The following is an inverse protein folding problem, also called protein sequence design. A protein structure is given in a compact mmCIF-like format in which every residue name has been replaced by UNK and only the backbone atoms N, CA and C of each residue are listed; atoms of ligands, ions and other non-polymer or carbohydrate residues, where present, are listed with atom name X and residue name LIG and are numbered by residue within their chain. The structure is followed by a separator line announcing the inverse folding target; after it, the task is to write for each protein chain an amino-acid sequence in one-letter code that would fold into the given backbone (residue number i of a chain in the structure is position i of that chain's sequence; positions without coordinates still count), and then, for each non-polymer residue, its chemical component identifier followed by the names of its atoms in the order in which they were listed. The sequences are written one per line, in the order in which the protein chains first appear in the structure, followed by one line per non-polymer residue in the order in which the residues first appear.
data_IF_185795924727
#
_entry.id   IF_185795924727
#
_cell.length_a   1.000
_cell.length_b   1.000
_cell.length_c   1.000
_cell.angle_alpha   90.00
_cell.angle_beta   90.00
_cell.angle_gamma   90.00
#
_symmetry.space_group_name_H-M   'P 1'
#
loop_
_entity.id
_entity.type
_entity.pdbx_description
1 polymer ?
#
# COMPACT_ATOMS: atom_id res chain seq x y z
N UNK A 1 15.10 9.88 -12.57
CA UNK A 1 13.41 8.78 -12.83
C UNK A 1 13.25 8.67 -11.27
N UNK A 2 11.82 8.74 -11.04
CA UNK A 2 11.28 7.67 -9.38
C UNK A 2 10.37 6.60 -9.85
N UNK A 3 11.07 5.83 -8.65
CA UNK A 3 10.66 4.48 -8.01
C UNK A 3 9.14 4.65 -7.70
N UNK A 4 8.20 3.74 -7.86
CA UNK A 4 6.83 3.93 -7.43
C UNK A 4 6.59 2.73 -7.23
N UNK A 5 5.70 2.15 -6.62
CA UNK A 5 4.76 1.20 -6.05
C UNK A 5 3.22 1.21 -6.44
N UNK A 6 2.39 0.71 -7.02
CA UNK A 6 1.32 0.69 -7.32
C UNK A 6 0.60 -0.53 -6.38
N UNK A 7 -0.32 -0.32 -5.78
CA UNK A 7 -1.33 -0.68 -4.46
C UNK A 7 -2.34 -1.17 -4.61
N UNK A 8 -2.83 -2.17 -5.18
CA UNK A 8 -4.13 -2.18 -6.00
C UNK A 8 -5.07 -2.95 -4.77
N UNK A 9 -6.28 -2.12 -4.22
CA UNK A 9 -7.35 -2.06 -3.33
C UNK A 9 -8.40 -3.60 -4.05
N UNK A 10 -9.22 -4.51 -3.49
CA UNK A 10 -9.76 -5.27 -3.90
C UNK A 10 -9.36 -6.21 -4.77
N UNK A 11 -7.66 -6.75 -4.45
CA UNK A 11 -7.79 -7.50 -5.25
C UNK A 11 -7.73 -9.42 -4.68
N UNK A 12 -8.50 -9.94 -5.28
CA UNK A 12 -8.84 -11.44 -4.89
C UNK A 12 -9.17 -12.44 -5.84
N UNK A 13 -9.75 -13.61 -5.66
CA UNK A 13 -9.49 -15.20 -6.57
C UNK A 13 -10.04 -14.65 -7.91
N UNK A 14 -11.13 -13.55 -7.50
CA UNK A 14 -11.97 -13.61 -8.96
C UNK A 14 -10.88 -12.72 -10.11
N UNK A 15 -10.72 -11.80 -9.00
CA UNK A 15 -9.68 -10.53 -10.42
C UNK A 15 -8.75 -10.81 -10.42
N UNK A 16 -8.00 -12.56 -9.75
CA UNK A 16 -6.50 -13.43 -10.53
C UNK A 16 -7.01 -13.79 -11.45
N UNK A 17 -8.56 -14.41 -12.05
CA UNK A 17 -9.05 -15.04 -13.21
C UNK A 17 -8.85 -14.03 -14.48
N UNK A 18 -9.17 -12.57 -14.24
CA UNK A 18 -9.10 -11.27 -15.23
C UNK A 18 -7.83 -10.65 -15.20
N UNK A 19 -7.33 -10.58 -14.13
CA UNK A 19 -5.59 -10.18 -14.42
C UNK A 19 -4.81 -10.99 -13.63
N UNK A 20 -3.63 -11.65 -14.53
CA UNK A 20 -2.51 -12.52 -13.84
C UNK A 20 -1.44 -11.25 -13.29
N UNK A 21 -0.85 -11.22 -12.71
CA UNK A 21 -0.01 -10.49 -12.10
C UNK A 21 1.04 -10.11 -13.35
N UNK A 22 1.85 -10.82 -14.21
CA UNK A 22 2.24 -11.17 -15.16
C UNK A 22 1.73 -10.34 -16.44
N UNK A 23 0.70 -10.16 -16.46
CA UNK A 23 -0.35 -9.59 -17.50
C UNK A 23 -0.29 -7.88 -17.52
N UNK A 24 -0.55 -7.51 -15.69
CA UNK A 24 -0.40 -6.33 -15.73
C UNK A 24 0.83 -6.01 -15.71
N UNK A 25 2.18 -6.66 -15.77
CA UNK A 25 3.64 -6.11 -15.43
C UNK A 25 3.83 -6.23 -17.39
N UNK A 26 3.70 -6.77 -17.64
CA UNK A 26 3.65 -6.89 -18.98
C UNK A 26 2.58 -5.36 -19.60
N UNK A 27 1.18 -5.42 -19.71
CA UNK A 27 1.32 -4.06 -19.98
C UNK A 27 1.82 -2.65 -19.13
N UNK A 28 2.08 -2.70 -18.74
CA UNK A 28 3.03 -1.79 -17.63
C UNK A 28 4.26 -1.49 -18.54
N UNK A 29 4.91 -2.37 -18.78
CA UNK A 29 5.77 -2.24 -19.39
C UNK A 29 5.59 -1.19 -21.03
N UNK A 30 4.35 -2.44 -21.66
CA UNK A 30 4.26 -1.55 -23.24
C UNK A 30 3.95 -0.19 -22.95
N UNK A 31 3.24 0.64 -21.74
CA UNK A 31 2.51 1.69 -21.93
C UNK A 31 3.66 2.56 -21.54
N UNK A 32 5.29 1.89 -21.35
CA UNK A 32 6.34 3.02 -21.44
C UNK A 32 6.70 3.27 -19.96
N UNK A 33 6.69 2.01 -18.74
CA UNK A 33 7.22 2.08 -17.32
C UNK A 33 8.03 1.33 -17.13
N UNK A 34 9.11 1.67 -16.51
CA UNK A 34 10.46 1.22 -16.61
C UNK A 34 10.97 -0.01 -15.43
N UNK A 35 11.07 -1.01 -16.26
CA UNK A 35 11.50 -2.30 -15.39
C UNK A 35 10.53 -3.09 -14.26
N UNK A 36 9.04 -3.24 -14.86
CA UNK A 36 8.26 -3.18 -13.86
C UNK A 36 8.16 -4.57 -13.32
N UNK A 37 7.65 -4.28 -11.82
CA UNK A 37 7.96 -5.93 -11.57
C UNK A 37 6.80 -6.09 -10.00
N UNK A 38 6.23 -7.67 -10.24
CA UNK A 38 4.89 -7.50 -9.52
C UNK A 38 5.85 -8.15 -7.94
N UNK A 39 5.15 -7.59 -6.84
CA UNK A 39 5.70 -8.49 -5.59
C UNK A 39 4.05 -8.56 -4.72
N UNK A 40 4.07 -10.33 -4.95
CA UNK A 40 3.10 -11.06 -4.27
C UNK A 40 1.90 -11.01 -5.30
N UNK A 41 1.04 -11.66 -5.39
CA UNK A 41 -0.51 -11.91 -6.18
C UNK A 41 -1.01 -10.55 -4.99
N UNK A 42 -0.89 -10.00 -4.34
CA UNK A 42 -2.27 -9.48 -3.93
C UNK A 42 -1.94 -8.02 -4.35
N UNK A 43 -1.74 -7.97 -5.58
CA UNK A 43 -1.88 -6.28 -6.62
C UNK A 43 -0.64 -5.21 -5.95
N UNK A 44 0.54 -5.31 -6.07
CA UNK A 44 1.80 -4.80 -5.80
C UNK A 44 2.37 -4.58 -7.04
N UNK A 45 2.46 -3.47 -7.77
CA UNK A 45 3.60 -3.25 -8.96
C UNK A 45 4.45 -2.05 -8.68
N UNK A 46 6.05 -2.90 -8.94
CA UNK A 46 6.64 -1.99 -8.86
C UNK A 46 7.19 -1.25 -10.16
N UNK A 47 8.42 -0.17 -9.98
CA UNK A 47 8.17 0.08 -11.45
C UNK A 47 8.73 1.70 -11.79
N UNK A 48 9.29 1.84 -11.93
CA UNK A 48 10.12 3.37 -12.50
C UNK A 48 9.55 4.22 -13.44
N UNK A 49 9.59 5.66 -13.64
CA UNK A 49 8.75 6.36 -14.50
C UNK A 49 8.88 7.78 -13.82
N UNK A 50 9.16 8.95 -15.29
CA UNK A 50 9.52 10.39 -14.82
C UNK A 50 8.26 10.97 -15.21
N UNK A 51 7.55 10.40 -14.56
CA UNK A 51 5.64 10.81 -14.81
C UNK A 51 5.24 11.36 -13.17
N UNK A 52 4.43 12.55 -13.41
CA UNK A 52 4.08 12.87 -11.94
C UNK A 52 2.90 11.60 -11.07
N UNK A 53 3.08 11.54 -10.10
CA UNK A 53 2.12 10.20 -9.08
C UNK A 53 0.63 10.72 -9.93
N UNK A 54 0.22 11.44 -10.07
CA UNK A 54 -1.36 11.86 -10.55
C UNK A 54 -1.45 11.31 -11.95
N UNK A 55 -0.64 11.37 -12.86
CA UNK A 55 -0.27 10.90 -14.34
C UNK A 55 -0.23 9.22 -13.91
N UNK A 56 0.78 8.92 -13.09
CA UNK A 56 1.15 7.27 -12.88
C UNK A 56 -0.09 6.83 -12.58
N UNK A 57 -1.08 7.09 -11.30
CA UNK A 57 -1.88 7.21 -10.87
C UNK A 57 -2.83 6.59 -11.89
N UNK A 58 -3.35 7.34 -12.59
CA UNK A 58 -4.30 8.03 -13.74
C UNK A 58 -4.00 6.33 -14.70
N UNK A 59 -2.87 6.33 -15.52
CA UNK A 59 -2.22 5.57 -16.06
C UNK A 59 -2.36 3.71 -15.81
N UNK A 60 -2.06 3.88 -14.71
CA UNK A 60 -2.10 2.49 -13.69
C UNK A 60 -3.72 2.00 -13.56
N UNK A 61 -4.68 3.16 -13.40
CA UNK A 61 -5.66 2.47 -13.56
C UNK A 61 -6.25 2.23 -14.69
N UNK A 62 -6.17 2.88 -15.36
CA UNK A 62 -6.32 2.49 -17.07
C UNK A 62 -6.16 0.90 -17.67
N UNK A 63 -5.08 0.90 -16.88
CA UNK A 63 -4.05 -0.31 -16.84
C UNK A 63 -5.23 -1.54 -16.37
N UNK A 64 -5.63 -1.23 -14.88
CA UNK A 64 -6.56 -2.09 -14.07
C UNK A 64 -7.62 -2.46 -14.65
N UNK A 65 -8.22 -1.13 -15.36
CA UNK A 65 -9.89 -1.33 -15.69
C UNK A 65 -9.96 -2.02 -17.12
N UNK A 66 -8.88 -1.67 -17.75
CA UNK A 66 -8.60 -2.26 -19.34
C UNK A 66 -8.74 -4.41 -18.81
N UNK A 67 -8.59 -4.85 -18.04
CA UNK A 67 -8.77 -6.08 -17.34
C UNK A 67 -10.44 -6.43 -17.34
N UNK A 68 -11.11 -5.72 -16.59
CA UNK A 68 -12.51 -5.22 -16.42
C UNK A 68 -12.68 -5.07 -14.67
N UNK A 69 -11.51 -5.28 -14.62
CA UNK A 69 -11.82 -4.54 -12.71
C UNK A 69 -11.89 -3.16 -12.67
N UNK A 70 -13.28 -2.81 -12.86
CA UNK A 70 -13.49 -1.45 -13.00
C UNK A 70 -13.86 -0.90 -11.24
N UNK A 71 -13.86 -1.97 -10.13
CA UNK A 71 -13.87 -1.39 -8.71
C UNK A 71 -12.63 -1.78 -7.78
N UNK A 72 -11.65 -1.83 -8.44
CA UNK A 72 -10.67 -2.03 -8.02
C UNK A 72 -9.84 -0.82 -8.00
N UNK A 73 -9.40 0.00 -6.63
CA UNK A 73 -8.64 1.41 -6.64
C UNK A 73 -7.29 1.14 -6.75
N UNK A 74 -6.21 1.97 -7.31
CA UNK A 74 -4.93 2.14 -7.36
C UNK A 74 -4.49 3.22 -6.67
N UNK A 75 -3.75 3.09 -5.34
CA UNK A 75 -2.62 3.61 -4.63
C UNK A 75 -1.51 3.84 -4.60
N UNK A 76 -0.53 4.77 -4.64
CA UNK A 76 0.71 4.75 -5.62
C UNK A 76 1.18 5.44 -4.09
N UNK A 77 2.39 4.66 -4.04
CA UNK A 77 3.64 5.04 -3.11
C UNK A 77 4.94 5.46 -3.87
N UNK A 78 6.15 6.44 -3.45
CA UNK A 78 7.02 6.63 -3.78
C UNK A 78 7.88 5.76 -2.89
N UNK A 79 9.37 5.50 -3.50
CA UNK A 79 10.39 4.91 -2.36
C UNK A 79 10.61 5.92 -1.51
N UNK A 80 10.64 7.33 -1.58
CA UNK A 80 11.21 8.25 -0.67
C UNK A 80 9.82 7.99 0.53
N UNK A 81 8.50 7.84 0.11
CA UNK A 81 7.29 7.33 1.08
C UNK A 81 7.79 5.89 1.57
N UNK A 82 7.61 4.81 1.05
CA UNK A 82 8.13 3.60 1.78
C UNK A 82 9.76 3.47 2.54
N UNK A 83 10.47 4.05 2.12
CA UNK A 83 11.99 4.08 2.53
C UNK A 83 11.50 4.90 4.16
N UNK A 84 10.65 6.16 4.27
CA UNK A 84 10.42 6.93 5.58
C UNK A 84 9.42 6.40 6.50
N UNK A 85 8.93 4.99 6.23
CA UNK A 85 7.82 4.37 6.86
C UNK A 85 9.12 3.40 7.21
N UNK A 86 9.56 2.42 6.90
CA UNK A 86 10.81 1.62 7.12
C UNK A 86 11.61 1.58 7.70
N UNK A 87 11.93 3.39 7.68
CA UNK A 87 13.10 3.80 8.85
C UNK A 87 12.49 4.59 10.39
N UNK A 88 11.18 5.13 10.22
CA UNK A 88 10.33 5.57 11.48
C UNK A 88 10.45 4.17 12.40
N UNK A 89 10.27 3.01 11.61
CA UNK A 89 9.62 1.93 12.42
C UNK A 89 8.67 2.46 13.92
N UNK A 90 7.76 2.99 13.60
CA UNK A 90 6.97 3.14 14.99
C UNK A 90 6.67 2.33 16.10
N UNK A 91 6.67 1.30 15.96
CA UNK A 91 6.26 -0.20 16.55
C UNK A 91 7.45 -1.10 16.90
N UNK A 92 8.97 -0.82 17.06
CA UNK A 92 9.41 -1.72 16.60
C UNK A 92 9.78 -3.26 17.32
N UNK A 93 9.30 -3.32 18.39
CA UNK A 93 8.33 -4.51 19.37
C UNK A 93 7.57 -5.08 18.49
N UNK A 94 6.80 -4.63 17.93
CA UNK A 94 5.83 -5.09 17.23
C UNK A 94 6.12 -6.06 15.71
N UNK A 95 6.49 -5.26 14.78
CA UNK A 95 7.24 -5.34 14.04
C UNK A 95 8.01 -6.42 14.06
N UNK A 96 8.99 -6.87 14.94
CA UNK A 96 9.74 -7.93 14.99
C UNK A 96 8.77 -8.99 15.71
N UNK A 97 8.25 -8.72 16.27
CA UNK A 97 7.17 -10.36 17.33
C UNK A 97 6.43 -10.87 16.25
N UNK A 98 5.41 -9.63 15.80
CA UNK A 98 4.39 -10.09 14.96
C UNK A 98 3.73 -8.70 13.79
N UNK A 99 5.10 -9.24 12.83
CA UNK A 99 4.73 -8.44 11.69
C UNK A 99 3.58 -8.19 10.62
N UNK A 100 3.32 -9.79 10.78
CA UNK A 100 1.97 -9.74 10.61
C UNK A 100 0.84 -9.41 10.69
N UNK A 101 0.60 -8.50 11.97
CA UNK A 101 -0.44 -7.91 12.84
C UNK A 101 0.22 -6.46 12.20
N UNK A 102 0.78 -5.94 11.91
CA UNK A 102 1.09 -4.84 11.60
C UNK A 102 1.04 -4.08 10.15
N UNK A 103 -0.19 -3.13 10.03
CA UNK A 103 -0.59 -2.69 9.21
C UNK A 103 -0.20 -1.12 8.80
N UNK A 104 -0.09 -1.32 7.64
CA UNK A 104 0.46 -0.01 6.77
C UNK A 104 -0.80 0.67 5.99
N UNK A 105 -1.68 1.44 6.27
CA UNK A 105 -2.20 2.40 5.87
C UNK A 105 -1.61 3.53 4.76
N UNK A 106 -2.27 3.59 3.29
CA UNK A 106 -1.96 3.94 2.53
C UNK A 106 -3.06 4.74 1.57
N UNK A 107 -3.07 5.95 1.84
CA UNK A 107 -4.05 6.87 1.20
C UNK A 107 -4.44 7.64 -0.83
N UNK A 108 -5.10 7.89 -0.96
CA UNK A 108 -5.25 8.82 -2.11
C UNK A 108 -4.75 10.14 -1.62
N UNK A 109 -4.77 10.73 -0.25
CA UNK A 109 -4.48 12.04 -0.51
C UNK A 109 -3.41 12.30 0.72
N UNK A 110 -2.93 13.45 1.20
CA UNK A 110 -2.26 13.33 2.08
C UNK A 110 -3.58 13.24 3.25
N UNK A 111 -2.93 13.26 4.86
CA UNK A 111 -4.25 12.98 5.67
C UNK A 111 -3.48 13.67 6.57
N UNK A 112 -4.33 14.74 7.10
CA UNK A 112 -4.03 15.78 8.79
C UNK A 112 -4.49 14.65 9.73
N UNK A 113 -2.72 13.99 10.46
CA UNK A 113 -3.48 13.17 11.48
C UNK A 113 -3.87 14.09 12.52
N UNK A 114 -4.59 13.78 13.21
CA UNK A 114 -4.76 14.67 14.80
C UNK A 114 -3.88 13.64 16.12
N UNK A 115 -3.37 14.53 16.71
CA UNK A 115 -2.51 13.64 17.88
C UNK A 115 -3.14 13.17 18.89
N UNK A 116 -4.39 12.89 18.50
CA UNK A 116 -4.82 11.91 19.32
C UNK A 116 -5.82 10.90 18.67
N UNK A 117 -4.90 10.13 18.07
CA UNK A 117 -5.68 8.97 16.35
C UNK A 117 -6.52 8.04 17.23
N UNK A 118 -6.38 7.51 18.30
CA UNK A 118 -6.63 6.82 18.72
C UNK A 118 -7.58 6.88 20.18
N UNK A 119 -9.23 6.72 20.16
CA UNK A 119 -9.71 6.46 21.33
C UNK A 119 -8.98 5.81 22.64
N UNK A 120 -8.95 6.26 23.83
CA UNK A 120 -8.12 5.81 24.82
C UNK A 120 -8.74 4.22 24.97
N UNK A 121 -9.90 3.64 24.60
CA UNK A 121 -10.59 2.29 24.62
C UNK A 121 -10.53 1.59 23.37
N UNK A 122 -9.61 2.17 22.44
CA UNK A 122 -9.29 1.16 21.56
C UNK A 122 -7.87 -0.11 21.62
N UNK A 123 -7.86 -1.47 21.45
CA UNK A 123 -6.38 -2.34 22.43
C UNK A 123 -5.62 -1.91 20.77
N UNK A 124 -5.83 -1.33 19.65
CA UNK A 124 -5.04 -0.80 18.63
C UNK A 124 -4.00 -0.11 18.99
N UNK A 125 -2.56 0.32 18.44
CA UNK A 125 -1.99 1.30 18.51
C UNK A 125 -1.79 1.58 17.25
N UNK A 126 -1.59 3.60 16.89
CA UNK A 126 -1.85 4.20 15.46
C UNK A 126 -0.87 4.80 15.85
N UNK A 127 0.18 4.95 14.62
CA UNK A 127 1.13 6.16 14.92
C UNK A 127 1.00 6.75 13.01
N UNK A 128 0.95 8.34 12.46
CA UNK A 128 1.26 8.63 11.76
C UNK A 128 2.66 8.61 11.16
N UNK A 129 3.12 8.24 10.01
CA UNK A 129 4.19 8.22 9.28
C UNK A 129 4.35 9.42 8.14
N UNK A 130 4.32 10.70 7.77
CA UNK A 130 3.76 11.28 6.66
C UNK A 130 2.44 10.87 6.65
N UNK A 131 1.87 10.79 5.01
CA UNK A 131 0.38 10.42 4.94
C UNK A 131 -0.16 9.00 5.35
N UNK A 132 0.89 8.15 5.57
CA UNK A 132 1.10 6.99 5.70
C UNK A 132 0.13 6.21 7.51
N UNK A 133 -0.11 5.74 8.03
CA UNK A 133 -1.19 5.38 9.06
C UNK A 133 -0.46 4.10 9.82
N UNK A 134 0.55 4.01 10.33
CA UNK A 134 0.90 2.43 11.23
C UNK A 134 -0.23 2.26 11.97
N UNK A 135 -0.68 0.48 12.11
CA UNK A 135 -1.73 0.49 12.98
C UNK A 135 -0.65 -0.78 13.63
N UNK A 136 -0.31 -1.10 14.59
CA UNK A 136 -0.24 -2.68 15.54
C UNK A 136 -1.65 -2.91 15.87
N UNK A 137 -2.21 -3.73 15.77
CA UNK A 137 -3.07 -4.94 16.21
C UNK A 137 -3.18 -5.44 17.13
N UNK A 138 -1.83 -5.81 17.65
CA UNK A 138 -1.52 -6.43 18.69
C UNK A 138 -1.28 -7.90 18.49
N UNK A 139 -0.67 -9.26 18.78
CA UNK A 139 -0.19 -10.54 18.77
C UNK A 139 -1.39 -11.25 18.78
N UNK A 140 -1.61 -11.93 18.13
CA UNK A 140 -2.73 -12.42 17.58
C UNK A 140 -4.06 -11.92 17.29
N UNK A 141 -4.22 -11.06 16.80
CA UNK A 141 -5.26 -10.31 16.23
C UNK A 141 -5.45 -11.25 14.94
N UNK A 142 -6.53 -11.91 14.67
CA UNK A 142 -6.91 -12.30 13.46
C UNK A 142 -6.80 -10.96 12.59
N UNK A 143 -6.23 -11.18 11.43
CA UNK A 143 -6.41 -10.02 10.37
C UNK A 143 -7.84 -9.89 9.48
N UNK A 144 -8.10 -8.06 11.00
CA UNK A 144 -9.38 -7.62 10.56
C UNK A 144 -10.47 -8.26 10.83
N UNK A 145 -11.74 -7.60 11.27
CA UNK A 145 -11.61 -5.90 11.24
C UNK A 145 -11.70 -5.53 12.92
N UNK A 146 -10.60 -4.27 12.58
CA UNK A 146 -9.93 -3.93 13.50
C UNK A 146 -11.70 -2.98 13.92
N UNK A 147 -11.86 -2.55 15.18
CA UNK A 147 -12.85 -1.63 15.55
C UNK A 147 -12.74 0.01 14.99
N UNK A 148 -11.28 0.05 14.84
CA UNK A 148 -10.64 1.18 14.38
C UNK A 148 -11.30 1.78 12.55
N UNK A 149 -12.20 2.42 12.66
CA UNK A 149 -12.63 2.71 11.13
C UNK A 149 -11.94 4.21 10.46
N UNK A 150 -10.77 3.33 9.97
CA UNK A 150 -9.64 4.06 9.73
C UNK A 150 -10.13 5.10 8.53
N UNK A 151 -11.01 4.87 7.27
CA UNK A 151 -11.55 5.66 6.32
C UNK A 151 -12.48 6.48 6.99
N UNK A 152 -12.80 6.03 7.88
CA UNK A 152 -13.63 7.30 8.81
C UNK A 152 -13.20 8.71 9.17
N UNK A 153 -12.54 7.97 9.89
CA UNK A 153 -11.54 9.00 10.57
C UNK A 153 -10.26 10.00 10.10
N UNK A 154 -9.75 8.82 8.79
CA UNK A 154 -9.38 9.62 7.69
C UNK A 154 -10.33 10.94 6.94
N UNK A 155 -11.16 10.24 6.73
CA UNK A 155 -12.23 10.99 5.58
C UNK A 155 -11.39 10.89 4.31
N UNK A 156 -11.15 9.39 3.74
CA UNK A 156 -10.24 9.51 2.40
C UNK A 156 -10.58 7.68 2.79
N UNK A 157 -10.46 6.99 1.57
CA UNK A 157 -10.63 5.91 0.84
C UNK A 157 -8.88 5.21 1.36
N UNK A 158 -8.58 4.32 1.93
CA UNK A 158 -7.03 3.46 1.86
C UNK A 158 -7.26 2.43 1.54
N UNK A 159 -6.00 1.77 0.98
CA UNK A 159 -5.19 0.23 1.25
C UNK A 159 -4.74 -0.03 1.71
N UNK A 160 -4.43 -1.14 3.07
CA UNK A 160 -3.41 -1.83 3.47
C UNK A 160 -2.39 -2.86 3.13
N UNK A 161 -1.70 -2.83 3.87
CA UNK A 161 -0.43 -3.96 3.49
C UNK A 161 0.41 -4.36 4.72
N UNK A 162 0.11 -5.20 5.29
CA UNK A 162 1.32 -5.80 6.65
C UNK A 162 2.56 -5.32 6.21
N UNK A 163 3.39 -5.54 7.66
CA UNK A 163 4.62 -4.96 7.47
C UNK A 163 5.42 -6.11 6.85
N UNK A 164 5.49 -6.67 7.12
CA UNK A 164 6.17 -7.65 6.09
C UNK A 164 6.15 -7.37 4.40
N UNK A 165 5.05 -6.90 3.88
CA UNK A 165 4.52 -6.85 2.67
C UNK A 165 5.39 -5.29 2.41
N UNK A 166 5.11 -4.59 3.05
CA UNK A 166 5.93 -3.30 3.06
C UNK A 166 7.63 -3.35 3.18
N UNK A 167 8.44 -4.56 4.35
CA UNK A 167 9.28 -4.70 4.08
C UNK A 167 9.72 -5.24 2.48
N UNK A 168 9.14 -5.81 2.20
CA UNK A 168 9.42 -7.05 0.99
C UNK A 168 9.44 -5.70 -0.34
N UNK A 169 8.45 -5.14 -0.41
CA UNK A 169 8.18 -3.45 -1.05
C UNK A 169 9.84 -3.21 -1.08
N UNK A 170 10.14 -2.48 -0.36
CA UNK A 170 11.15 -1.71 0.32
C UNK A 170 12.56 -2.65 -0.12
N UNK A 171 12.65 -3.83 -0.20
CA UNK A 171 13.59 -4.80 -0.56
C UNK A 171 14.35 -4.98 -1.93
N UNK A 172 12.97 -4.21 -3.05
CA UNK A 172 12.85 -4.28 -4.59
C UNK A 172 12.91 -3.13 -4.98
N UNK A 173 12.98 -1.85 -3.88
CA UNK A 173 12.85 -0.48 -4.50
C UNK A 173 14.12 -0.13 -3.56
N UNK A 174 14.71 -0.20 -3.12
CA UNK A 174 16.34 0.47 -2.35
C UNK A 174 17.24 0.81 -3.48
N UNK A 175 17.51 -0.27 -4.14
CA UNK A 175 18.45 -0.66 -5.01
C UNK A 175 18.43 -0.11 -6.85
N UNK A 176 17.35 0.58 -6.77
CA UNK A 176 16.75 0.87 -8.19
C UNK A 176 16.72 2.14 -8.47
#
# INVERSE_FOLDING_TARGET
MTIYVALLRAIGPISHAKMRPAALRDKAEEAGFTDPVNYLATGNLIFGSNKSVAVVKKEITALVESFGLTTSEVFIATRAEIKAIVEADPFPKATKDHPAQVGVCFFHKSVDWPAELIPRTAPEKAKAVGSALVIDYGAGAATVPSKLQVEKLAGERMTQRNWNTVLGVWERMKDR
#
